data_IF_468855736670
#
_entry.id   IF_468855736670
#
_cell.length_a   1.000
_cell.length_b   1.000
_cell.length_c   1.000
_cell.angle_alpha   90.00
_cell.angle_beta   90.00
_cell.angle_gamma   90.00
#
_symmetry.space_group_name_H-M   'P 1'
#
loop_
_entity.id
_entity.type
_entity.pdbx_description
1 polymer ?
#
# COMPACT_ATOMS: atom_id res chain seq x y z
N UNK A 1 -23.06 -48.80 10.45
CA UNK A 1 -23.60 -47.80 9.95
C UNK A 1 -23.24 -45.99 10.54
N UNK A 2 -23.30 -46.51 12.01
CA UNK A 2 -22.77 -44.88 13.03
C UNK A 2 -21.49 -44.67 12.72
N UNK A 3 -20.22 -45.82 13.23
CA UNK A 3 -19.39 -45.43 13.10
C UNK A 3 -18.31 -45.04 11.82
N UNK A 4 -18.96 -45.09 10.38
CA UNK A 4 -18.47 -44.64 9.21
C UNK A 4 -19.02 -43.46 9.25
N UNK A 5 -20.37 -42.73 9.40
CA UNK A 5 -20.59 -41.71 9.81
C UNK A 5 -19.98 -40.66 10.65
N UNK A 6 -19.35 -40.87 11.78
CA UNK A 6 -18.12 -40.57 12.89
C UNK A 6 -17.38 -40.31 12.02
N UNK A 7 -16.62 -41.38 11.64
CA UNK A 7 -15.55 -41.21 10.91
C UNK A 7 -15.16 -40.22 9.58
N UNK A 8 -16.24 -40.14 9.27
CA UNK A 8 -16.58 -39.16 8.09
C UNK A 8 -16.49 -38.16 8.09
N UNK A 9 -17.41 -37.85 9.33
CA UNK A 9 -17.66 -36.45 10.18
C UNK A 9 -15.94 -35.75 10.60
N UNK A 10 -15.30 -36.50 10.88
CA UNK A 10 -13.73 -36.49 11.35
C UNK A 10 -13.28 -35.39 10.32
N UNK A 11 -13.08 -36.48 9.38
CA UNK A 11 -11.76 -36.44 8.37
C UNK A 11 -12.74 -34.88 7.67
N UNK A 12 -13.34 -34.37 7.87
CA UNK A 12 -14.20 -33.43 7.26
C UNK A 12 -14.14 -31.93 8.12
N UNK A 13 -13.76 -32.38 9.28
CA UNK A 13 -14.13 -31.65 10.24
C UNK A 13 -12.19 -30.88 11.04
N UNK A 14 -11.34 -32.27 10.40
CA UNK A 14 -9.87 -31.73 11.19
C UNK A 14 -9.29 -31.68 10.17
N UNK A 15 -8.26 -30.71 10.30
CA UNK A 15 -7.30 -30.56 9.27
C UNK A 15 -5.81 -31.28 9.29
N UNK A 16 -5.03 -32.65 8.17
CA UNK A 16 -5.17 -33.67 8.01
C UNK A 16 -3.06 -33.04 8.76
N UNK A 17 -2.82 -31.87 8.68
CA UNK A 17 -1.74 -31.35 8.63
C UNK A 17 -1.88 -31.01 10.30
N UNK A 18 -2.68 -30.13 10.62
CA UNK A 18 -2.05 -29.60 12.00
C UNK A 18 -2.77 -29.72 13.27
N UNK A 19 -4.03 -31.03 12.85
CA UNK A 19 -5.26 -32.00 13.53
C UNK A 19 -5.85 -30.91 14.42
N UNK A 20 -6.00 -29.51 13.67
CA UNK A 20 -6.94 -28.39 13.91
C UNK A 20 -8.02 -28.69 13.45
N UNK A 21 -9.32 -27.83 13.78
CA UNK A 21 -10.22 -27.74 13.11
C UNK A 21 -10.49 -26.98 11.32
N UNK A 22 -10.81 -27.71 10.99
CA UNK A 22 -11.33 -27.16 9.05
C UNK A 22 -12.01 -26.15 9.61
N UNK A 23 -12.11 -25.32 8.66
CA UNK A 23 -13.00 -23.86 8.23
C UNK A 23 -14.31 -24.19 8.71
N UNK A 24 -14.79 -25.72 8.25
CA UNK A 24 -16.00 -26.55 8.35
C UNK A 24 -16.70 -26.72 9.74
N UNK A 25 -15.66 -27.33 10.31
CA UNK A 25 -15.24 -27.61 11.79
C UNK A 25 -15.82 -25.92 12.94
N UNK A 26 -14.87 -25.45 12.14
CA UNK A 26 -14.64 -24.07 13.34
C UNK A 26 -16.56 -23.70 13.08
N UNK A 27 -16.55 -23.09 12.11
CA UNK A 27 -18.03 -22.53 11.90
C UNK A 27 -19.43 -23.26 12.50
N UNK A 28 -19.17 -24.49 12.39
CA UNK A 28 -20.45 -25.72 13.36
C UNK A 28 -20.36 -25.26 14.80
N UNK A 29 -18.87 -25.32 15.39
CA UNK A 29 -18.57 -25.39 16.93
C UNK A 29 -18.79 -24.05 17.25
N UNK A 30 -18.37 -22.87 16.58
CA UNK A 30 -18.07 -21.57 17.28
C UNK A 30 -19.90 -21.11 17.06
N UNK A 31 -20.43 -21.70 16.06
CA UNK A 31 -21.83 -21.56 16.50
C UNK A 31 -22.69 -22.07 17.70
N UNK A 32 -22.22 -23.59 17.84
CA UNK A 32 -22.43 -23.99 19.06
C UNK A 32 -22.52 -23.42 20.43
N UNK A 33 -21.01 -23.06 20.52
CA UNK A 33 -20.25 -22.57 21.76
C UNK A 33 -20.83 -20.71 22.13
N UNK A 34 -21.49 -19.61 20.66
CA UNK A 34 -21.94 -19.03 21.08
C UNK A 34 -23.32 -19.03 21.74
N UNK A 35 -24.12 -19.67 20.93
CA UNK A 35 -25.56 -19.76 21.16
C UNK A 35 -25.49 -20.21 22.86
N UNK A 36 -24.91 -21.56 23.57
CA UNK A 36 -24.98 -21.96 24.52
C UNK A 36 -24.43 -21.19 25.60
N UNK A 37 -23.43 -20.60 25.50
CA UNK A 37 -22.67 -19.07 26.27
C UNK A 37 -23.22 -17.68 25.86
N UNK A 38 -24.35 -17.49 26.07
CA UNK A 38 -24.95 -16.21 26.14
C UNK A 38 -24.29 -14.94 26.92
N UNK A 39 -23.88 -15.31 28.02
CA UNK A 39 -23.36 -14.31 28.90
C UNK A 39 -21.79 -13.78 28.68
N UNK A 40 -21.29 -14.85 27.63
CA UNK A 40 -19.92 -14.52 27.64
C UNK A 40 -19.41 -13.80 26.88
N UNK A 41 -18.78 -12.97 26.35
CA UNK A 41 -18.02 -11.87 25.25
C UNK A 41 -17.01 -12.93 24.80
N UNK A 42 -17.27 -12.78 23.33
CA UNK A 42 -16.17 -13.30 22.61
C UNK A 42 -15.42 -13.02 21.91
N UNK A 43 -14.52 -13.39 21.09
CA UNK A 43 -13.78 -12.52 19.86
C UNK A 43 -13.42 -13.73 18.82
N UNK A 44 -13.14 -13.19 17.58
CA UNK A 44 -12.78 -14.14 16.84
C UNK A 44 -11.12 -13.04 16.34
N UNK A 45 -10.50 -13.88 15.96
CA UNK A 45 -9.41 -13.96 15.54
C UNK A 45 -8.86 -14.31 14.22
N UNK A 46 -8.49 -13.66 13.08
CA UNK A 46 -8.05 -13.93 11.79
C UNK A 46 -6.44 -13.54 11.61
N UNK A 47 -5.62 -15.09 11.84
CA UNK A 47 -4.29 -14.96 11.74
C UNK A 47 -3.44 -15.72 10.53
N UNK A 48 -2.13 -15.32 10.35
CA UNK A 48 -1.56 -15.76 8.92
C UNK A 48 0.10 -15.38 9.73
N UNK A 49 0.84 -16.14 8.90
CA UNK A 49 2.46 -15.65 8.94
C UNK A 49 2.79 -14.95 7.99
N UNK A 50 3.57 -14.04 7.87
CA UNK A 50 4.04 -13.30 7.18
C UNK A 50 4.88 -13.93 6.35
N UNK A 51 4.99 -13.48 4.90
CA UNK A 51 6.20 -14.37 3.87
C UNK A 51 6.09 -15.58 4.40
N UNK A 52 5.25 -16.60 4.51
CA UNK A 52 5.20 -17.70 4.90
C UNK A 52 5.50 -18.95 3.12
N UNK A 53 4.68 -18.00 1.98
CA UNK A 53 5.43 -18.67 0.54
C UNK A 53 6.94 -18.75 0.30
N UNK A 54 7.94 -17.51 1.09
CA UNK A 54 9.07 -17.77 0.54
C UNK A 54 9.87 -18.60 1.47
N UNK A 55 9.13 -19.08 3.25
CA UNK A 55 9.53 -20.27 3.69
C UNK A 55 9.61 -21.54 2.71
N UNK A 56 8.43 -21.73 2.33
CA UNK A 56 7.94 -22.67 1.73
C UNK A 56 8.94 -22.78 0.15
N UNK A 57 9.38 -21.98 -0.36
CA UNK A 57 10.06 -21.96 -1.77
C UNK A 57 11.87 -22.45 -1.31
N UNK A 58 11.99 -21.16 -0.16
CA UNK A 58 13.51 -21.33 0.21
C UNK A 58 13.62 -22.62 0.90
N UNK A 59 12.98 -23.41 2.03
CA UNK A 59 13.31 -24.60 2.88
C UNK A 59 12.29 -26.05 2.63
N UNK A 60 10.88 -25.72 1.46
CA UNK A 60 10.32 -26.77 1.36
C UNK A 60 9.17 -27.16 2.53
N UNK A 61 8.00 -27.71 1.46
CA UNK A 61 6.88 -27.65 2.73
C UNK A 61 6.84 -28.51 3.52
N UNK A 62 7.92 -29.21 3.84
CA UNK A 62 7.53 -30.26 4.90
C UNK A 62 8.58 -28.94 6.51
N UNK A 63 8.74 -28.52 5.89
CA UNK A 63 9.79 -26.87 7.33
C UNK A 63 8.44 -26.23 7.46
N UNK A 64 7.79 -25.86 6.14
CA UNK A 64 6.18 -25.19 6.55
C UNK A 64 5.62 -25.45 7.36
N UNK A 65 5.37 -26.94 7.28
CA UNK A 65 4.27 -27.79 7.72
C UNK A 65 4.71 -27.90 9.48
N UNK A 66 5.86 -27.93 9.55
CA UNK A 66 6.49 -27.99 10.85
C UNK A 66 6.42 -26.72 11.64
N UNK A 67 6.52 -26.03 11.17
CA UNK A 67 6.68 -24.27 11.59
C UNK A 67 4.84 -23.79 11.55
N UNK A 68 3.84 -24.61 10.93
CA UNK A 68 2.34 -24.66 11.47
C UNK A 68 2.07 -25.35 12.27
N UNK A 69 2.94 -26.17 12.46
CA UNK A 69 2.22 -27.20 13.83
C UNK A 69 2.45 -26.73 15.11
N UNK A 70 4.09 -26.38 15.49
CA UNK A 70 4.77 -25.17 16.19
C UNK A 70 4.21 -24.30 16.68
N UNK A 71 3.35 -23.31 15.57
CA UNK A 71 2.57 -22.46 15.57
C UNK A 71 1.01 -22.96 16.56
N UNK A 72 0.81 -24.06 16.15
CA UNK A 72 -0.76 -24.39 16.95
C UNK A 72 -0.38 -24.93 18.45
N UNK A 73 1.04 -25.53 18.76
CA UNK A 73 0.84 -25.62 19.82
C UNK A 73 1.20 -24.26 20.84
N UNK A 74 2.05 -23.58 20.02
CA UNK A 74 2.02 -21.94 20.62
C UNK A 74 1.08 -22.05 20.74
N UNK A 75 -0.21 -21.49 20.09
CA UNK A 75 -1.58 -20.64 19.79
C UNK A 75 -2.42 -21.11 21.08
N UNK A 76 -2.19 -23.01 21.47
CA UNK A 76 -3.09 -23.67 22.09
C UNK A 76 -2.21 -23.35 23.42
N UNK A 77 -1.07 -23.27 23.98
CA UNK A 77 -0.47 -22.98 25.54
C UNK A 77 -0.43 -21.54 25.49
N UNK A 78 -0.91 -20.58 24.69
CA UNK A 78 -1.00 -18.97 24.97
C UNK A 78 -1.89 -18.60 25.89
N UNK A 79 -1.40 -17.57 26.74
CA UNK A 79 -2.41 -16.28 27.27
C UNK A 79 -3.68 -16.45 26.87
N UNK A 80 -3.79 -16.23 24.98
CA UNK A 80 -4.95 -16.25 24.80
C UNK A 80 -6.17 -17.19 25.13
N UNK A 81 -5.71 -18.57 25.08
CA UNK A 81 -6.30 -19.55 25.52
C UNK A 81 -7.44 -20.20 24.76
N UNK A 82 -7.05 -20.22 23.73
CA UNK A 82 -8.44 -20.39 22.44
C UNK A 82 -9.36 -21.50 22.57
N UNK A 83 -10.44 -21.30 22.76
CA UNK A 83 -11.37 -21.96 22.73
C UNK A 83 -11.61 -23.06 21.13
N UNK A 84 -11.23 -22.46 20.19
CA UNK A 84 -11.08 -23.12 19.02
C UNK A 84 -10.09 -22.41 18.37
N UNK A 85 -9.74 -23.77 17.89
CA UNK A 85 -8.56 -22.99 16.83
C UNK A 85 -8.56 -23.68 15.50
N UNK A 86 -8.59 -23.24 13.94
CA UNK A 86 -9.07 -23.60 13.12
C UNK A 86 -7.95 -23.20 12.06
N UNK A 87 -7.21 -23.94 10.88
CA UNK A 87 -6.47 -24.14 9.49
C UNK A 87 -7.85 -23.90 8.27
N UNK A 88 -7.76 -22.36 7.91
CA UNK A 88 -8.47 -21.95 6.85
C UNK A 88 -8.19 -22.66 5.94
N UNK A 89 -6.93 -21.91 5.67
CA UNK A 89 -6.09 -22.44 4.03
C UNK A 89 -4.83 -22.02 4.28
N UNK A 90 -3.46 -23.03 4.03
CA UNK A 90 -2.24 -22.60 4.09
C UNK A 90 -2.02 -21.96 5.23
N UNK A 91 -1.23 -20.72 5.38
CA UNK A 91 -0.63 -20.24 6.63
C UNK A 91 -1.59 -19.45 7.48
N UNK A 92 -2.83 -19.58 7.14
CA UNK A 92 -4.41 -18.54 7.64
C UNK A 92 -5.15 -19.50 8.92
N UNK A 93 -5.13 -18.78 10.33
CA UNK A 93 -5.58 -19.66 10.85
C UNK A 93 -7.33 -18.46 11.40
N UNK A 94 -7.55 -19.22 12.22
CA UNK A 94 -9.26 -18.68 12.82
C UNK A 94 -9.06 -19.13 14.06
N UNK A 95 -9.01 -18.68 15.17
CA UNK A 95 -9.42 -18.55 16.60
C UNK A 95 -10.79 -17.73 16.97
N UNK A 96 -11.48 -19.02 18.24
CA UNK A 96 -12.53 -18.25 18.71
C UNK A 96 -11.30 -18.09 20.37
N UNK A 97 -11.53 -17.08 20.63
CA UNK A 97 -11.37 -16.84 22.06
C UNK A 97 -12.31 -16.20 23.16
N UNK A 98 -11.97 -15.98 24.26
CA UNK A 98 -12.61 -15.23 25.54
C UNK A 98 -12.11 -14.05 25.38
N UNK A 99 -13.18 -13.01 24.97
CA UNK A 99 -12.83 -11.18 24.72
C UNK A 99 -11.99 -11.07 26.34
N UNK A 100 -12.13 -11.29 27.24
CA UNK A 100 -11.03 -11.06 28.45
C UNK A 100 -9.89 -11.57 28.54
N UNK A 101 -8.98 -12.48 27.81
CA UNK A 101 -7.98 -12.96 27.72
C UNK A 101 -7.49 -12.63 26.48
N UNK A 102 -7.89 -11.27 25.80
CA UNK A 102 -7.26 -10.22 24.81
C UNK A 102 -6.41 -9.16 25.56
N UNK A 103 -5.11 -9.34 25.39
CA UNK A 103 -4.22 -8.71 25.79
C UNK A 103 -3.35 -8.11 24.81
N UNK A 104 -3.07 -6.41 24.00
CA UNK A 104 -2.65 -6.29 22.78
C UNK A 104 -1.39 -5.59 23.15
N UNK A 105 -0.83 -5.96 24.27
CA UNK A 105 0.45 -5.43 24.65
C UNK A 105 1.26 -7.26 24.71
N UNK A 106 0.90 -7.93 25.09
CA UNK A 106 1.01 -9.38 25.14
C UNK A 106 1.00 -9.61 23.53
N UNK A 107 -0.18 -9.64 22.92
CA UNK A 107 -0.31 -10.03 21.28
C UNK A 107 0.87 -9.35 20.60
N UNK A 108 1.11 -8.35 20.95
CA UNK A 108 2.29 -7.84 19.55
C UNK A 108 3.61 -8.55 19.88
N UNK A 109 4.02 -8.93 21.54
CA UNK A 109 5.11 -10.05 21.69
C UNK A 109 4.89 -11.18 21.10
N UNK A 110 3.43 -11.65 20.92
CA UNK A 110 3.57 -12.97 20.90
C UNK A 110 3.43 -13.34 19.19
N UNK A 111 2.82 -12.59 18.24
CA UNK A 111 2.87 -12.37 16.97
C UNK A 111 4.53 -12.42 16.44
N UNK A 112 5.38 -11.92 17.23
CA UNK A 112 6.89 -12.29 16.91
C UNK A 112 7.55 -13.52 17.50
N UNK A 113 7.83 -14.56 16.83
CA UNK A 113 8.80 -16.10 17.84
C UNK A 113 9.98 -16.54 16.64
N UNK A 114 10.98 -17.13 17.02
CA UNK A 114 12.03 -17.25 16.52
C UNK A 114 11.93 -18.75 16.85
N UNK A 115 11.86 -19.27 14.99
CA UNK A 115 11.78 -21.14 14.85
C UNK A 115 12.92 -21.04 14.81
N UNK A 116 13.40 -22.22 15.50
CA UNK A 116 14.94 -23.34 15.59
C UNK A 116 14.84 -25.07 15.28
N UNK A 117 14.88 -24.88 13.67
CA UNK A 117 15.73 -26.72 13.34
C UNK A 117 17.00 -26.92 12.80
N UNK A 118 17.53 -27.90 13.35
CA UNK A 118 18.64 -27.89 13.21
C UNK A 118 19.78 -26.56 12.99
N UNK A 119 19.65 -26.31 12.05
CA UNK A 119 21.07 -25.08 11.60
C UNK A 119 20.21 -23.96 11.52
N UNK A 120 19.12 -24.31 11.12
CA UNK A 120 18.10 -22.82 10.19
C UNK A 120 17.53 -22.60 11.95
N UNK A 121 17.79 -21.29 11.53
CA UNK A 121 17.14 -20.82 12.63
C UNK A 121 16.06 -19.24 11.87
N UNK A 122 14.99 -18.86 12.04
CA UNK A 122 14.14 -18.15 11.67
C UNK A 122 13.21 -17.04 12.40
N UNK A 123 12.98 -15.96 12.47
CA UNK A 123 12.02 -14.81 12.74
C UNK A 123 10.81 -15.34 11.88
N UNK A 124 10.13 -15.36 12.95
CA UNK A 124 8.61 -15.57 12.53
C UNK A 124 7.53 -14.46 13.07
N UNK A 125 7.33 -13.67 11.50
CA UNK A 125 6.16 -12.85 12.27
C UNK A 125 4.44 -12.71 11.59
N UNK A 126 3.38 -12.68 12.99
CA UNK A 126 2.41 -12.90 12.63
C UNK A 126 1.74 -11.61 12.21
N UNK A 127 0.76 -11.57 11.45
CA UNK A 127 -0.61 -10.34 11.39
C UNK A 127 -1.53 -11.20 11.92
N UNK A 128 -2.82 -10.26 12.80
CA UNK A 128 -3.94 -10.80 13.16
C UNK A 128 -4.99 -9.75 13.20
N UNK A 129 -5.72 -10.05 12.53
CA UNK A 129 -7.03 -9.08 12.80
C UNK A 129 -8.18 -10.09 13.75
N UNK A 130 -8.70 -8.95 13.93
CA UNK A 130 -9.83 -9.44 15.65
C UNK A 130 -11.20 -8.66 15.21
N UNK A 131 -12.49 -9.34 15.09
CA UNK A 131 -13.53 -9.08 15.51
C UNK A 131 -14.36 -9.19 17.11
N UNK A 132 -14.19 -8.69 17.48
CA UNK A 132 -15.44 -8.26 18.84
C UNK A 132 -16.53 -8.57 18.76
N UNK A 133 -17.05 -9.85 19.31
CA UNK A 133 -18.55 -10.45 18.93
C UNK A 133 -19.13 -9.74 19.74
N UNK A 134 -20.43 -8.72 19.55
CA UNK A 134 -21.39 -7.98 20.05
C UNK A 134 -22.33 -9.24 21.19
N UNK A 135 -22.85 -8.75 22.34
CA UNK A 135 -23.56 -9.22 22.41
C UNK A 135 -24.91 -10.01 22.01
N UNK A 136 -25.44 -8.58 21.18
CA UNK A 136 -26.69 -9.05 19.94
C UNK A 136 -26.05 -9.03 18.86
N UNK A 137 -25.98 -10.37 17.88
CA UNK A 137 -25.78 -9.91 16.65
C UNK A 137 -26.44 -10.88 15.83
N UNK A 138 -26.93 -10.88 14.72
CA UNK A 138 -27.63 -11.24 13.38
C UNK A 138 -26.64 -11.91 12.62
N UNK A 139 -25.02 -11.74 12.51
CA UNK A 139 -24.47 -12.05 11.62
C UNK A 139 -24.16 -13.74 11.56
N UNK A 140 -23.73 -14.45 10.95
CA UNK A 140 -22.89 -15.78 10.92
C UNK A 140 -21.98 -15.60 10.82
N UNK A 141 -21.24 -16.70 11.33
CA UNK A 141 -19.84 -16.81 11.60
C UNK A 141 -18.98 -16.89 10.88
N UNK A 142 -19.54 -16.71 9.13
CA UNK A 142 -18.69 -16.51 8.06
C UNK A 142 -18.47 -15.33 8.27
N UNK A 143 -19.84 -14.29 8.29
CA UNK A 143 -19.18 -12.86 8.40
C UNK A 143 -18.38 -12.16 9.49
N UNK A 144 -18.76 -13.00 10.59
CA UNK A 144 -17.69 -12.53 11.93
C UNK A 144 -16.11 -12.98 11.21
N UNK A 145 -15.56 -14.03 10.51
CA UNK A 145 -14.38 -14.10 10.32
C UNK A 145 -13.57 -13.59 8.94
N UNK A 146 -14.78 -12.64 8.28
CA UNK A 146 -15.01 -12.05 7.17
C UNK A 146 -14.13 -10.79 7.55
N UNK A 147 -15.01 -10.13 8.85
CA UNK A 147 -14.68 -8.84 9.07
C UNK A 147 -13.10 -9.00 10.09
N UNK A 148 -12.68 -10.17 10.90
CA UNK A 148 -11.78 -10.37 11.17
C UNK A 148 -10.75 -10.35 10.29
N UNK A 149 -10.75 -11.55 9.75
CA UNK A 149 -10.07 -11.04 8.35
C UNK A 149 -9.52 -9.67 6.87
N UNK A 150 -10.54 -9.03 7.03
CA UNK A 150 -10.81 -7.39 6.69
C UNK A 150 -10.39 -6.80 8.14
N UNK A 151 -10.30 -6.46 8.80
CA UNK A 151 -9.37 -5.85 9.96
C UNK A 151 -7.90 -5.96 10.02
N UNK A 152 -7.37 -7.46 9.72
CA UNK A 152 -5.72 -7.86 9.56
C UNK A 152 -5.37 -6.89 8.18
N UNK A 153 -6.06 -7.33 7.06
CA UNK A 153 -5.53 -6.22 5.79
C UNK A 153 -5.47 -4.33 6.06
N UNK A 154 -6.11 -4.25 7.25
CA UNK A 154 -5.72 -2.66 7.75
C UNK A 154 -4.58 -2.51 8.59
N UNK A 155 -3.59 -3.76 8.59
CA UNK A 155 -2.50 -3.63 9.58
C UNK A 155 -1.50 -3.01 8.70
N UNK A 156 -1.02 -1.43 8.55
CA UNK A 156 -0.06 -0.73 7.96
C UNK A 156 1.08 -0.96 8.23
N UNK A 157 1.63 -1.24 9.92
CA UNK A 157 2.99 -1.48 9.91
C UNK A 157 2.63 -2.70 11.02
N UNK A 158 3.28 -4.09 10.27
CA UNK A 158 3.35 -5.42 10.05
C UNK A 158 4.63 -5.48 12.06
N UNK A 159 5.26 -5.25 11.97
CA UNK A 159 6.34 -4.87 13.02
C UNK A 159 5.80 -3.93 14.12
N UNK A 160 5.52 -2.92 14.34
CA UNK A 160 5.35 -2.28 15.28
C UNK A 160 3.70 -2.63 16.05
N UNK A 161 2.62 -2.70 14.72
CA UNK A 161 1.65 -3.03 15.56
C UNK A 161 0.72 -4.39 14.71
N UNK A 162 1.10 -5.36 14.77
CA UNK A 162 0.83 -6.53 13.82
C UNK A 162 -0.51 -7.31 14.16
N UNK A 163 -1.43 -6.42 14.66
CA UNK A 163 -3.26 -6.76 14.75
C UNK A 163 -4.22 -5.02 14.13
N UNK A 164 -4.83 -5.75 13.96
CA UNK A 164 -6.28 -4.20 14.23
C UNK A 164 -7.34 -5.00 14.23
N UNK A 165 -8.01 -3.86 14.63
CA UNK A 165 -9.75 -4.39 15.73
C UNK A 165 -10.22 -4.03 14.51
N UNK A 166 -11.40 -4.67 13.95
CA UNK A 166 -12.28 -4.52 13.04
C UNK A 166 -13.33 -3.31 13.56
N UNK A 167 -13.53 -2.43 12.80
CA UNK A 167 -14.63 -1.25 12.75
C UNK A 167 -15.43 -1.40 11.51
N UNK A 168 -16.95 -0.43 11.20
CA UNK A 168 -17.56 -0.70 10.40
C UNK A 168 -16.81 0.52 9.40
N UNK A 169 -16.16 1.18 9.74
CA UNK A 169 -15.33 1.88 8.32
C UNK A 169 -14.15 1.31 7.98
N UNK A 170 -13.61 0.23 8.67
CA UNK A 170 -12.96 -0.67 7.32
C UNK A 170 -13.69 -1.34 6.40
N UNK A 171 -15.01 -1.76 6.70
CA UNK A 171 -15.79 -2.17 5.60
C UNK A 171 -16.28 -1.36 4.67
N UNK A 172 -16.86 -0.03 5.16
CA UNK A 172 -17.10 1.30 3.72
C UNK A 172 -16.48 1.26 3.51
N UNK A 173 -14.94 1.35 3.74
CA UNK A 173 -13.76 1.69 2.90
C UNK A 173 -13.47 0.67 2.12
N UNK A 174 -13.80 -0.62 2.53
CA UNK A 174 -13.85 -1.53 1.49
C UNK A 174 -14.89 -2.22 0.27
N UNK A 175 -15.62 -1.77 0.83
CA UNK A 175 -17.26 -1.85 -0.35
C UNK A 175 -17.06 -0.52 -1.30
N UNK A 176 -16.19 0.39 -0.68
CA UNK A 176 -15.99 1.55 -1.98
C UNK A 176 -15.16 1.16 -2.63
N UNK A 177 -13.66 0.64 -1.89
CA UNK A 177 -12.82 0.12 -3.09
C UNK A 177 -12.94 -1.22 -3.99
N UNK A 178 -14.02 -1.75 -3.19
CA UNK A 178 -14.32 -3.10 -4.28
C UNK A 178 -15.04 -2.26 -5.44
N UNK A 179 -16.21 -1.49 -5.38
CA UNK A 179 -17.01 -0.89 -5.96
C UNK A 179 -16.13 -0.08 -7.54
N UNK A 180 -15.25 0.34 -6.95
CA UNK A 180 -14.38 1.16 -7.83
C UNK A 180 -13.29 0.48 -8.91
N UNK A 181 -13.38 -1.27 -8.21
CA UNK A 181 -12.57 -2.18 -9.30
C UNK A 181 -14.00 -2.35 -10.37
N UNK A 182 -15.02 -2.83 -9.96
CA UNK A 182 -16.17 -3.40 -10.78
C UNK A 182 -16.52 -2.29 -12.12
N UNK A 183 -16.11 -0.87 -11.73
CA UNK A 183 -16.29 0.24 -12.41
C UNK A 183 -15.25 0.66 -13.60
N UNK A 184 -14.12 0.17 -13.27
CA UNK A 184 -13.05 0.90 -13.73
C UNK A 184 -13.42 1.21 -15.28
N UNK A 185 -13.31 -0.08 -16.10
CA UNK A 185 -14.04 -0.59 -17.24
C UNK A 185 -14.50 0.40 -18.07
N UNK A 186 -15.77 1.00 -17.48
CA UNK A 186 -16.62 1.69 -17.92
C UNK A 186 -16.23 2.99 -17.10
N UNK A 187 -15.62 3.28 -16.67
CA UNK A 187 -15.48 4.77 -16.09
C UNK A 187 -14.17 5.44 -17.05
N UNK A 188 -13.44 4.31 -17.47
CA UNK A 188 -12.71 4.55 -18.53
C UNK A 188 -13.28 4.95 -19.94
N UNK A 189 -13.95 4.52 -20.26
CA UNK A 189 -14.75 4.34 -21.57
C UNK A 189 -15.38 5.74 -21.51
N UNK A 190 -16.13 6.05 -20.37
CA UNK A 190 -17.26 7.09 -19.88
C UNK A 190 -16.49 8.59 -19.88
N UNK A 191 -15.12 8.64 -20.17
CA UNK A 191 -14.28 9.15 -19.67
C UNK A 191 -14.39 10.15 -18.26
N UNK A 192 -14.57 9.00 -17.67
CA UNK A 192 -14.95 9.79 -16.01
C UNK A 192 -13.86 10.27 -15.47
N UNK A 193 -12.96 9.81 -15.67
CA UNK A 193 -11.31 9.66 -15.31
C UNK A 193 -10.51 11.19 -15.98
N UNK A 194 -10.09 12.23 -15.12
CA UNK A 194 -9.60 13.13 -15.80
C UNK A 194 -8.34 13.79 -15.54
N UNK A 195 -7.27 13.95 -16.41
CA UNK A 195 -5.95 13.88 -15.66
C UNK A 195 -6.10 15.73 -15.40
N UNK A 196 -5.41 15.93 -14.23
CA UNK A 196 -5.38 17.19 -13.77
C UNK A 196 -3.56 17.48 -13.94
N UNK A 197 -3.24 18.88 -13.84
CA UNK A 197 -1.92 18.84 -14.09
C UNK A 197 -1.71 20.47 -12.54
N UNK A 198 -0.92 19.54 -11.73
CA UNK A 198 -0.46 20.69 -10.78
C UNK A 198 1.16 21.08 -10.88
N UNK A 199 1.78 22.57 -11.50
CA UNK A 199 2.50 23.54 -11.52
C UNK A 199 3.71 23.01 -10.43
N UNK A 200 4.39 23.17 -11.49
CA UNK A 200 5.89 22.76 -10.10
C UNK A 200 6.93 23.98 -10.58
N UNK A 201 7.00 24.35 -9.32
CA UNK A 201 7.85 26.24 -9.67
C UNK A 201 9.10 26.20 -8.96
N UNK A 202 9.91 26.88 -10.26
CA UNK A 202 11.43 27.02 -9.44
C UNK A 202 11.54 27.84 -8.12
N UNK A 203 12.29 27.16 -7.52
CA UNK A 203 12.45 28.09 -6.18
C UNK A 203 13.03 29.16 -5.91
N UNK A 204 13.63 29.47 -6.68
CA UNK A 204 14.06 31.02 -6.94
C UNK A 204 13.40 32.13 -7.61
N UNK A 205 13.10 31.67 -9.28
CA UNK A 205 12.89 32.63 -9.67
C UNK A 205 11.15 32.76 -10.24
N UNK A 206 10.55 31.92 -8.88
CA UNK A 206 8.70 31.30 -9.15
C UNK A 206 8.18 30.93 -10.45
N UNK A 207 9.03 30.43 -11.49
CA UNK A 207 8.49 30.13 -12.71
C UNK A 207 8.22 28.91 -13.07
N UNK A 208 7.31 28.82 -13.62
CA UNK A 208 6.64 27.11 -13.90
C UNK A 208 7.80 26.85 -14.62
N UNK A 209 8.12 25.11 -14.27
CA UNK A 209 9.11 24.54 -14.67
C UNK A 209 8.76 23.37 -15.08
N UNK A 210 7.82 22.56 -14.80
CA UNK A 210 6.78 21.30 -15.20
C UNK A 210 5.71 21.66 -14.48
N UNK A 211 5.19 20.47 -14.50
CA UNK A 211 3.52 20.02 -13.74
C UNK A 211 3.65 18.62 -14.00
N UNK A 212 3.55 18.05 -12.00
CA UNK A 212 2.57 16.42 -12.29
C UNK A 212 1.30 16.28 -12.90
N UNK A 213 0.99 15.37 -13.41
CA UNK A 213 0.00 14.56 -13.75
C UNK A 213 -0.86 13.78 -12.92
N UNK A 214 -2.15 14.36 -12.38
CA UNK A 214 -2.59 13.97 -11.07
C UNK A 214 -4.13 13.24 -11.55
N UNK A 215 -4.09 12.06 -11.70
CA UNK A 215 -5.92 12.01 -11.80
C UNK A 215 -6.81 11.76 -11.45
N UNK A 216 -8.01 12.17 -11.46
CA UNK A 216 -9.44 12.60 -10.67
C UNK A 216 -10.27 11.85 -11.19
N UNK A 217 -11.13 11.30 -10.43
CA UNK A 217 -12.32 10.49 -10.95
C UNK A 217 -13.80 10.86 -10.83
N UNK A 218 -14.22 11.34 -11.91
CA UNK A 218 -15.43 12.19 -11.89
C UNK A 218 -16.58 11.12 -12.19
N UNK A 219 -17.26 10.40 -10.92
CA UNK A 219 -18.10 9.91 -10.80
C UNK A 219 -19.76 9.98 -11.19
N UNK A 220 -20.43 9.82 -11.57
CA UNK A 220 -21.74 10.49 -12.29
C UNK A 220 -22.18 10.56 -10.72
N UNK A 221 -22.43 9.38 -9.70
CA UNK A 221 -23.21 9.29 -9.23
C UNK A 221 -22.67 9.93 -7.34
N UNK A 222 -20.97 9.62 -7.64
CA UNK A 222 -20.41 9.96 -6.02
C UNK A 222 -19.49 11.61 -6.42
N UNK A 223 -20.11 12.38 -7.78
CA UNK A 223 -18.98 13.35 -7.58
C UNK A 223 -17.47 13.37 -8.25
N UNK A 224 -16.25 13.83 -7.73
CA UNK A 224 -14.77 13.95 -7.14
C UNK A 224 -14.57 12.72 -6.46
N UNK A 225 -14.38 12.09 -6.78
CA UNK A 225 -13.60 10.84 -5.91
C UNK A 225 -12.03 10.97 -6.14
N UNK A 226 -11.22 11.27 -4.70
CA UNK A 226 -10.08 11.59 -4.96
C UNK A 226 -8.95 9.67 -5.02
N UNK A 227 -7.61 9.95 -5.76
CA UNK A 227 -7.08 9.54 -6.24
C UNK A 227 -6.74 8.01 -4.52
N UNK A 228 -6.73 8.68 -3.46
CA UNK A 228 -6.27 7.95 -2.19
C UNK A 228 -7.64 6.98 -1.81
N UNK A 229 -8.75 6.90 -2.54
CA UNK A 229 -10.01 5.84 -2.17
C UNK A 229 -9.91 4.80 -3.18
N UNK A 230 -9.21 5.31 -4.60
CA UNK A 230 -9.44 4.29 -5.45
C UNK A 230 -8.15 3.60 -6.12
N UNK A 231 -6.95 4.00 -6.12
CA UNK A 231 -5.23 3.78 -6.20
C UNK A 231 -5.21 2.86 -5.31
N UNK A 232 -5.24 2.57 -4.02
CA UNK A 232 -4.68 1.26 -3.51
C UNK A 232 -5.71 0.21 -3.44
N UNK A 233 -6.60 0.19 -3.90
CA UNK A 233 -7.65 -1.16 -4.18
C UNK A 233 -7.45 -1.46 -5.83
N UNK A 234 -7.20 -0.15 -7.13
CA UNK A 234 -6.18 -0.91 -8.25
C UNK A 234 -4.73 -1.38 -7.97
N UNK A 235 -4.14 -0.99 -7.47
CA UNK A 235 -2.32 -1.56 -6.80
C UNK A 235 -2.47 -3.01 -6.34
N UNK A 236 -3.63 -3.28 -5.22
CA UNK A 236 -4.17 -4.38 -4.67
C UNK A 236 -4.01 -5.65 -5.74
N UNK A 237 -4.95 -5.19 -6.59
CA UNK A 237 -5.69 -6.20 -7.83
C UNK A 237 -5.11 -6.08 -8.95
N UNK A 238 -4.00 -5.16 -9.15
CA UNK A 238 -3.31 -4.98 -10.32
C UNK A 238 -3.69 -4.45 -11.43
N UNK A 239 -4.75 -3.75 -11.13
CA UNK A 239 -5.76 -3.08 -12.55
C UNK A 239 -5.26 -1.98 -12.31
N UNK A 240 -4.41 -1.31 -11.66
CA UNK A 240 -3.45 0.10 -11.62
C UNK A 240 -3.13 0.58 -13.31
N UNK A 241 -2.64 -0.38 -13.57
CA UNK A 241 -1.77 -0.25 -14.91
C UNK A 241 -2.90 0.05 -16.13
N UNK A 242 -4.10 -0.61 -16.01
CA UNK A 242 -4.77 -0.22 -17.01
C UNK A 242 -5.18 1.31 -17.08
N UNK A 243 -5.32 2.46 -15.61
CA UNK A 243 -5.85 3.65 -14.97
C UNK A 243 -4.75 4.17 -15.85
N UNK A 244 -3.00 3.47 -15.43
CA UNK A 244 -1.56 4.74 -15.81
C UNK A 244 -1.60 4.12 -17.08
N UNK A 245 -1.71 3.50 -17.87
CA UNK A 245 -1.88 3.55 -19.16
C UNK A 245 -2.30 4.64 -19.96
N UNK A 246 -4.15 4.50 -19.01
CA UNK A 246 -5.16 6.01 -19.63
C UNK A 246 -4.45 7.19 -19.30
N UNK A 247 -3.91 7.17 -18.18
CA UNK A 247 -3.14 8.47 -17.54
C UNK A 247 -1.80 9.12 -19.12
N UNK A 248 -1.18 8.14 -19.18
CA UNK A 248 -0.25 8.30 -20.01
C UNK A 248 -0.02 8.61 -21.38
N UNK A 249 -1.53 8.00 -21.83
CA UNK A 249 -2.00 8.32 -23.35
C UNK A 249 -2.81 9.66 -23.23
N UNK A 250 -3.53 10.12 -21.93
CA UNK A 250 -3.83 11.68 -22.10
C UNK A 250 -2.89 12.54 -21.61
N UNK A 251 -1.65 12.62 -21.28
CA UNK A 251 -0.83 13.55 -21.03
C UNK A 251 0.03 13.66 -22.52
N UNK A 252 0.31 12.11 -23.15
CA UNK A 252 0.27 12.04 -24.29
C UNK A 252 -0.24 13.34 -25.30
N UNK A 253 -1.28 12.66 -25.39
CA UNK A 253 -2.35 13.48 -26.28
C UNK A 253 -2.40 15.49 -25.86
N UNK A 254 -2.28 15.58 -24.63
CA UNK A 254 -2.03 16.73 -24.22
C UNK A 254 -0.89 17.40 -24.92
N UNK A 255 0.46 16.80 -24.98
CA UNK A 255 1.73 17.42 -25.14
C UNK A 255 1.93 17.63 -26.76
N UNK A 256 1.03 16.71 -27.29
CA UNK A 256 1.20 16.21 -28.44
C UNK A 256 0.48 17.71 -29.44
N UNK A 257 -1.11 17.65 -28.94
CA UNK A 257 -1.75 18.41 -29.66
C UNK A 257 -1.55 19.83 -28.63
N UNK A 258 -1.61 20.11 -27.70
CA UNK A 258 -1.67 21.56 -26.89
C UNK A 258 -0.52 22.03 -26.81
N UNK A 259 0.94 21.79 -26.53
CA UNK A 259 1.65 22.20 -26.37
C UNK A 259 2.80 21.71 -26.87
N UNK A 260 2.76 21.86 -28.21
CA UNK A 260 3.93 21.70 -29.42
C UNK A 260 5.12 22.80 -29.25
N UNK A 261 4.45 23.94 -29.03
CA UNK A 261 5.21 25.30 -28.92
C UNK A 261 5.79 25.16 -27.40
N UNK A 262 5.29 24.63 -26.41
CA UNK A 262 5.43 25.11 -25.21
C UNK A 262 6.70 23.91 -24.71
N UNK A 263 7.81 24.45 -24.00
CA UNK A 263 8.92 23.33 -23.64
C UNK A 263 8.74 23.21 -21.81
N UNK A 264 7.56 22.49 -22.08
CA UNK A 264 7.16 22.19 -20.95
C UNK A 264 7.37 20.84 -20.35
N UNK A 265 7.62 20.16 -19.58
CA UNK A 265 7.51 18.72 -18.81
C UNK A 265 7.08 18.80 -17.90
N UNK A 266 6.03 16.93 -18.44
CA UNK A 266 4.93 16.70 -17.35
C UNK A 266 5.35 15.39 -16.78
N UNK A 267 5.32 15.45 -15.74
CA UNK A 267 5.38 13.90 -14.63
C UNK A 267 4.73 13.39 -14.45
N UNK A 268 4.61 12.15 -14.13
CA UNK A 268 3.75 11.00 -14.07
C UNK A 268 3.96 9.79 -13.29
N UNK A 269 3.39 9.49 -12.73
CA UNK A 269 3.62 8.24 -11.18
C UNK A 269 3.60 6.90 -12.26
N UNK A 270 4.68 6.25 -11.56
CA UNK A 270 4.70 4.83 -12.40
C UNK A 270 4.30 3.88 -10.79
N UNK A 271 3.45 3.38 -11.09
CA UNK A 271 2.93 2.28 -9.84
C UNK A 271 4.28 0.99 -10.00
N UNK A 272 4.48 0.10 -8.86
CA UNK A 272 5.17 -0.78 -8.69
C UNK A 272 4.72 -1.95 -10.04
N UNK A 273 3.26 -1.98 -10.38
CA UNK A 273 2.53 -2.85 -11.07
C UNK A 273 3.40 -2.47 -12.26
N UNK A 274 3.32 -1.52 -12.62
CA UNK A 274 3.90 -1.09 -14.16
C UNK A 274 4.84 -1.19 -14.15
N UNK A 275 6.16 -1.31 -13.39
CA UNK A 275 7.44 -1.36 -13.11
C UNK A 275 7.58 -3.19 -13.45
N UNK A 276 6.60 -4.00 -13.19
CA UNK A 276 6.13 -5.09 -13.35
C UNK A 276 6.06 -6.15 -14.74
N UNK A 277 4.92 -5.13 -15.35
CA UNK A 277 3.92 -5.33 -16.72
C UNK A 277 4.55 -5.00 -17.85
N UNK A 278 5.20 -5.57 -18.79
CA UNK A 278 6.24 -5.59 -19.76
C UNK A 278 5.05 -4.86 -20.99
N UNK A 279 3.70 -5.22 -20.87
CA UNK A 279 3.30 -4.11 -22.00
C UNK A 279 3.48 -2.54 -21.33
N UNK A 280 2.95 -2.18 -20.46
CA UNK A 280 2.85 -0.37 -20.30
C UNK A 280 4.52 -0.43 -20.80
N UNK A 281 5.36 -1.21 -19.99
CA UNK A 281 7.18 -0.43 -20.12
C UNK A 281 7.26 -0.42 -21.89
N UNK A 282 6.79 -1.47 -22.52
CA UNK A 282 7.12 -1.29 -23.84
C UNK A 282 5.58 -0.22 -24.87
N UNK A 283 4.85 0.22 -24.43
CA UNK A 283 4.39 0.77 -24.83
C UNK A 283 4.98 2.30 -24.35
N UNK A 284 5.45 2.58 -23.49
CA UNK A 284 6.38 3.84 -22.73
C UNK A 284 7.65 3.40 -23.89
N UNK A 285 8.22 2.65 -24.13
CA UNK A 285 9.44 2.37 -25.01
C UNK A 285 9.04 2.93 -26.39
N UNK A 286 7.80 2.15 -26.97
CA UNK A 286 7.90 2.32 -28.45
C UNK A 286 7.50 3.67 -28.72
N UNK A 287 7.43 4.61 -27.71
CA UNK A 287 6.99 6.28 -28.11
C UNK A 287 8.07 6.75 -27.71
N UNK A 288 9.30 7.40 -29.23
CA UNK A 288 10.44 7.88 -29.43
C UNK A 288 10.27 9.63 -29.07
N UNK A 289 8.63 10.10 -29.14
CA UNK A 289 8.30 11.38 -28.43
C UNK A 289 8.61 11.57 -27.16
N UNK A 290 8.87 10.93 -26.77
CA UNK A 290 8.45 10.68 -25.19
C UNK A 290 9.18 11.67 -23.96
N UNK A 291 10.12 12.79 -24.99
CA UNK A 291 11.21 13.93 -23.94
C UNK A 291 10.35 14.49 -22.92
N UNK A 292 9.30 14.68 -22.95
CA UNK A 292 8.45 15.48 -22.71
C UNK A 292 7.70 14.87 -21.15
N UNK A 293 7.75 13.74 -21.17
CA UNK A 293 7.40 13.08 -19.86
C UNK A 293 8.07 13.01 -18.87
N UNK A 294 8.24 12.49 -17.62
CA UNK A 294 9.14 12.66 -16.84
C UNK A 294 8.54 11.21 -15.72
N UNK A 295 9.01 10.07 -14.80
CA UNK A 295 8.76 9.68 -14.47
C UNK A 295 8.94 9.47 -13.26
N UNK A 296 7.82 9.25 -12.08
CA UNK A 296 7.53 9.57 -10.52
C UNK A 296 7.77 8.37 -9.93
N UNK A 297 8.53 7.61 -9.22
CA UNK A 297 8.68 6.23 -8.86
C UNK A 297 8.65 6.25 -7.01
N UNK A 298 7.86 5.62 -6.32
CA UNK A 298 8.28 5.31 -5.10
C UNK A 298 9.27 5.09 -4.25
N UNK A 299 9.68 4.88 -3.26
CA UNK A 299 10.69 4.40 -2.35
C UNK A 299 10.75 3.07 -2.73
N UNK A 300 9.32 2.64 -1.93
CA UNK A 300 8.82 1.01 -1.76
C UNK A 300 8.92 0.98 -3.07
N UNK A 301 8.17 1.44 -4.22
CA UNK A 301 8.41 0.34 -5.67
C UNK A 301 9.32 0.23 -6.15
N UNK A 302 10.44 1.13 -5.78
CA UNK A 302 11.86 1.20 -6.11
C UNK A 302 12.66 -0.07 -5.44
N UNK A 303 12.88 0.04 -3.81
CA UNK A 303 13.11 -0.85 -3.41
C UNK A 303 12.97 -2.52 -3.70
N UNK A 304 11.96 -2.68 -4.66
CA UNK A 304 11.26 -4.20 -4.83
C UNK A 304 11.51 -4.63 -6.52
N UNK A 305 12.15 -3.75 -6.77
CA UNK A 305 12.84 -3.91 -8.86
C UNK A 305 13.31 -4.99 -8.98
N UNK A 306 12.63 -5.29 -10.14
CA UNK A 306 13.31 -6.70 -10.98
C UNK A 306 15.11 -5.77 -11.90
N UNK A 307 15.65 -6.60 -12.42
CA UNK A 307 16.46 -6.27 -13.40
C UNK A 307 15.76 -5.45 -14.53
N UNK A 308 14.44 -6.14 -14.94
CA UNK A 308 14.50 -6.03 -16.18
C UNK A 308 13.59 -4.19 -16.22
N UNK A 309 13.15 -4.35 -14.82
CA UNK A 309 12.53 -3.15 -14.11
C UNK A 309 13.64 -1.42 -14.10
N UNK A 310 14.74 -1.54 -14.08
CA UNK A 310 16.07 -1.25 -13.59
C UNK A 310 16.41 -0.95 -15.00
N UNK A 311 16.58 -1.98 -15.97
CA UNK A 311 16.79 -1.54 -17.06
C UNK A 311 15.85 -0.78 -17.92
N UNK A 312 14.62 -0.84 -17.86
CA UNK A 312 13.44 0.00 -18.35
C UNK A 312 13.95 1.69 -17.94
N UNK A 313 13.84 1.79 -16.31
CA UNK A 313 14.52 3.55 -16.05
C UNK A 313 15.50 3.65 -16.38
N UNK A 314 16.70 2.90 -16.73
CA UNK A 314 18.08 3.20 -17.22
C UNK A 314 17.79 3.81 -18.59
N UNK A 315 16.71 3.36 -19.24
CA UNK A 315 16.70 3.31 -21.33
C UNK A 315 16.10 5.00 -20.85
N UNK A 316 14.86 4.94 -20.01
CA UNK A 316 14.43 6.11 -20.02
C UNK A 316 15.33 7.05 -19.76
N UNK A 317 16.05 7.08 -18.88
CA UNK A 317 17.09 8.04 -18.75
C UNK A 317 17.94 8.01 -19.36
N UNK A 318 18.52 7.28 -20.42
CA UNK A 318 19.20 7.25 -21.22
C UNK A 318 18.82 8.77 -22.20
N UNK A 319 17.38 8.14 -22.69
CA UNK A 319 16.47 9.10 -23.96
C UNK A 319 16.18 10.38 -23.60
N UNK A 320 16.62 10.74 -22.15
CA UNK A 320 16.12 12.11 -21.59
C UNK A 320 15.28 12.93 -20.57
N UNK A 321 14.70 11.51 -20.34
CA UNK A 321 13.26 11.53 -18.93
C UNK A 321 13.84 11.64 -18.03
N UNK A 322 13.43 12.40 -17.29
CA UNK A 322 14.32 12.18 -16.05
C UNK A 322 12.98 11.31 -14.73
N UNK A 323 14.11 10.99 -14.08
CA UNK A 323 13.06 9.92 -12.63
C UNK A 323 13.29 10.34 -11.40
N UNK A 324 12.06 10.17 -10.60
CA UNK A 324 12.05 10.87 -9.83
C UNK A 324 11.64 10.70 -8.61
N UNK A 325 11.97 10.06 -7.73
CA UNK A 325 11.91 9.74 -6.41
C UNK A 325 10.76 10.18 -5.45
N UNK A 326 9.51 9.85 -5.37
CA UNK A 326 8.72 10.55 -5.35
C UNK A 326 8.03 9.65 -3.73
N UNK A 327 8.00 10.64 -2.64
CA UNK A 327 7.42 10.35 -1.18
C UNK A 327 8.72 10.08 -0.33
N UNK A 328 9.81 10.69 -0.68
CA UNK A 328 10.66 10.45 0.15
C UNK A 328 10.75 10.88 2.00
N UNK A 329 10.59 10.08 2.69
CA UNK A 329 10.63 10.11 4.15
C UNK A 329 9.06 10.09 4.28
N UNK A 330 8.98 9.45 3.75
CA UNK A 330 7.38 9.14 4.41
C UNK A 330 7.09 8.07 4.90
N UNK A 331 8.41 6.96 5.10
CA UNK A 331 8.35 5.31 5.85
C UNK A 331 9.99 5.42 6.25
N UNK A 332 9.74 4.23 6.03
CA UNK A 332 11.22 3.68 6.69
C UNK A 332 12.36 3.69 5.75
N UNK A 333 12.50 4.90 4.97
CA UNK A 333 13.37 5.29 4.10
C UNK A 333 15.19 4.55 4.43
N UNK A 334 15.31 4.06 3.76
CA UNK A 334 16.88 3.74 3.44
C UNK A 334 17.39 4.36 2.64
N UNK A 335 18.66 5.43 3.34
CA UNK A 335 19.73 6.09 2.33
C UNK A 335 20.50 5.22 1.25
N UNK A 336 20.33 3.75 1.00
CA UNK A 336 20.87 3.03 0.11
C UNK A 336 20.28 2.75 -0.86
N UNK A 337 18.24 3.10 -1.14
CA UNK A 337 17.91 3.28 -2.07
C UNK A 337 18.30 4.39 -3.04
N UNK A 338 19.12 5.65 -2.42
CA UNK A 338 19.31 6.56 -3.42
C UNK A 338 20.69 6.39 -4.05
N UNK A 339 21.70 5.14 -3.05
CA UNK A 339 22.81 5.24 -3.97
C UNK A 339 22.37 4.47 -4.99
N UNK A 340 21.58 3.54 -4.75
CA UNK A 340 21.31 2.45 -6.10
C UNK A 340 20.89 2.36 -6.91
N UNK A 341 20.38 3.89 -7.73
CA UNK A 341 20.07 4.46 -8.58
C UNK A 341 20.52 5.91 -9.23
N UNK A 342 20.37 6.45 -9.98
CA UNK A 342 21.03 7.70 -10.38
C UNK A 342 19.41 8.25 -10.73
N UNK A 343 18.57 8.76 -9.68
CA UNK A 343 17.72 10.14 -9.65
C UNK A 343 18.14 11.09 -9.96
N UNK A 344 17.34 11.61 -10.66
CA UNK A 344 17.33 13.25 -11.36
C UNK A 344 17.08 14.15 -10.52
N UNK A 345 15.93 13.98 -9.47
CA UNK A 345 15.01 15.04 -8.33
C UNK A 345 14.46 13.98 -7.78
N UNK A 346 14.65 14.26 -6.13
CA UNK A 346 13.90 13.86 -4.98
C UNK A 346 12.89 14.84 -4.71
N UNK A 347 11.45 14.18 -4.46
CA UNK A 347 10.47 14.89 -4.19
C UNK A 347 10.53 14.32 -2.33
N UNK A 348 10.35 15.72 -1.58
CA UNK A 348 10.23 15.51 -0.09
C UNK A 348 8.97 15.15 0.30
N UNK A 349 8.73 14.33 0.65
CA UNK A 349 7.34 14.37 1.55
C UNK A 349 6.86 15.80 2.27
N UNK A 350 5.17 15.91 1.64
CA UNK A 350 4.66 17.11 2.58
C UNK A 350 4.54 17.13 3.98
N UNK A 351 4.76 16.15 4.62
CA UNK A 351 4.94 15.46 5.87
C UNK A 351 6.34 16.65 6.22
N UNK A 352 7.33 16.69 5.95
CA UNK A 352 8.17 17.17 6.71
C UNK A 352 8.05 18.73 6.10
N UNK A 353 7.33 19.44 4.97
CA UNK A 353 7.00 20.93 4.68
C UNK A 353 6.41 21.41 5.75
N UNK A 354 5.28 20.37 6.04
CA UNK A 354 4.24 21.26 6.97
C UNK A 354 4.32 21.52 8.13
N UNK A 355 5.57 20.79 8.90
CA UNK A 355 6.22 20.75 10.11
C UNK A 355 7.37 22.12 10.25
N UNK A 356 7.48 22.69 9.21
CA UNK A 356 8.38 24.25 9.10
C UNK A 356 7.85 25.13 10.10
N UNK A 357 8.84 25.63 10.45
CA UNK A 357 8.74 26.41 11.87
C UNK A 357 7.88 25.95 13.26
N UNK A 358 7.73 24.69 13.52
CA UNK A 358 7.56 24.29 14.68
C UNK A 358 8.17 23.25 15.56
N UNK A 359 9.03 23.19 14.83
CA UNK A 359 10.79 22.91 15.87
C UNK A 359 11.73 22.68 15.03
N UNK A 360 12.56 23.12 15.48
CA UNK A 360 13.81 23.31 15.36
C UNK A 360 14.87 22.30 15.12
N UNK A 361 14.49 21.22 15.56
CA UNK A 361 14.88 19.81 14.88
C UNK A 361 14.34 19.64 13.67
N UNK A 362 13.00 19.56 13.27
CA UNK A 362 12.78 19.05 11.56
C UNK A 362 13.18 20.08 10.92
N UNK A 363 13.62 21.06 11.15
CA UNK A 363 13.80 22.49 10.24
C UNK A 363 15.43 21.97 10.08
N UNK A 364 16.18 21.59 11.24
CA UNK A 364 17.39 21.04 10.98
C UNK A 364 17.24 19.63 10.34
N UNK A 365 16.24 18.96 10.08
CA UNK A 365 16.68 17.77 9.05
C UNK A 365 16.42 18.36 7.77
N UNK A 366 15.08 18.62 7.55
CA UNK A 366 15.21 18.95 6.45
C UNK A 366 16.18 19.81 5.89
N UNK A 367 16.97 21.20 6.30
CA UNK A 367 18.24 22.13 5.88
C UNK A 367 18.87 21.09 5.35
N UNK A 368 19.50 20.16 6.70
CA UNK A 368 20.46 19.01 6.09
C UNK A 368 20.02 18.05 5.02
N UNK A 369 18.82 17.58 4.90
CA UNK A 369 18.02 16.77 3.50
C UNK A 369 18.34 17.26 2.64
N UNK A 370 17.99 18.66 2.01
CA UNK A 370 18.06 19.39 1.17
C UNK A 370 19.37 19.37 0.42
N UNK A 371 20.27 19.65 1.42
CA UNK A 371 21.93 19.56 1.51
C UNK A 371 22.54 18.59 0.91
N UNK A 372 22.54 17.61 1.52
CA UNK A 372 22.52 15.99 1.28
C UNK A 372 22.34 15.86 0.35
N UNK A 373 20.91 15.83 -0.36
CA UNK A 373 20.39 15.37 -2.13
C UNK A 373 21.59 16.45 -2.89
N UNK A 374 21.60 17.57 -2.78
CA UNK A 374 22.33 18.57 -3.27
C UNK A 374 24.12 17.73 -3.87
N UNK A 375 24.71 17.28 -2.23
CA UNK A 375 25.76 16.51 -2.62
C UNK A 375 26.02 15.30 -3.41
N UNK A 376 24.54 15.01 -3.47
CA UNK A 376 24.86 13.71 -4.57
C UNK A 376 24.37 14.04 -5.76
N UNK A 377 24.48 15.27 -6.53
CA UNK A 377 24.18 15.73 -7.54
C UNK A 377 22.71 15.68 -8.52
N UNK A 378 21.74 15.60 -6.91
CA UNK A 378 20.50 15.79 -7.73
C UNK A 378 19.81 16.76 -7.19
N UNK A 379 18.63 17.17 -7.80
CA UNK A 379 17.49 17.85 -7.39
C UNK A 379 16.65 17.81 -6.29
N UNK A 380 16.04 18.84 -5.94
CA UNK A 380 15.30 18.37 -4.68
C UNK A 380 13.82 19.46 -5.39
N UNK A 381 12.62 18.86 -4.78
CA UNK A 381 10.97 19.46 -4.97
C UNK A 381 10.20 18.87 -3.35
N UNK A 382 9.93 20.57 -3.03
CA UNK A 382 9.34 20.12 -1.68
C UNK A 382 7.78 20.11 -1.86
N UNK A 383 7.14 19.21 -1.83
CA UNK A 383 5.38 18.95 -1.79
C UNK A 383 5.50 19.44 -0.52
N UNK A 384 3.68 20.08 -0.96
CA UNK A 384 2.75 20.83 -0.22
C UNK A 384 3.28 22.05 0.87
N UNK A 385 3.73 22.68 -0.36
CA UNK A 385 4.16 24.12 0.48
C UNK A 385 2.76 25.11 0.19
N UNK A 386 1.98 25.67 1.63
CA UNK A 386 0.56 26.16 1.66
C UNK A 386 1.48 27.49 2.28
N UNK A 387 2.26 28.02 2.47
CA UNK A 387 2.53 29.23 3.31
C UNK A 387 3.65 30.15 2.79
N UNK A 388 3.58 31.34 2.94
CA UNK A 388 4.77 32.05 2.63
C UNK A 388 6.52 31.64 3.41
N UNK A 389 5.87 31.33 4.76
CA UNK A 389 7.15 31.06 5.69
C UNK A 389 7.94 29.66 5.17
N UNK A 390 6.77 28.60 4.75
CA UNK A 390 7.83 27.70 4.52
C UNK A 390 8.52 28.16 3.28
N UNK A 391 7.93 28.82 2.01
CA UNK A 391 8.39 29.21 1.02
C UNK A 391 9.88 29.85 1.08
N UNK A 392 9.92 30.89 2.07
CA UNK A 392 10.91 31.50 2.32
C UNK A 392 12.07 30.46 3.01
N UNK A 393 11.78 29.66 4.27
CA UNK A 393 12.47 28.31 4.50
C UNK A 393 13.09 27.51 3.37
N UNK A 394 12.17 26.95 2.42
CA UNK A 394 13.17 26.74 1.39
C UNK A 394 13.94 27.09 0.50
N UNK A 395 13.46 28.05 0.05
CA UNK A 395 14.47 29.07 -0.60
C UNK A 395 15.98 29.16 0.13
N UNK A 396 15.91 29.95 1.55
CA UNK A 396 17.16 29.93 2.52
C UNK A 396 18.11 29.29 2.14
N UNK A 397 17.10 27.72 2.01
CA UNK A 397 17.72 26.57 2.19
C UNK A 397 18.48 25.91 0.86
N UNK A 398 17.78 26.45 -0.41
CA UNK A 398 18.16 26.33 -1.47
C UNK A 398 16.96 25.18 -2.41
N UNK A 399 16.12 25.14 -1.85
CA UNK A 399 15.70 24.10 -2.58
C UNK A 399 15.59 24.59 -4.04
N UNK A 400 15.16 23.70 -5.06
CA UNK A 400 15.22 24.07 -6.18
C UNK A 400 13.80 24.32 -6.76
N UNK A 401 12.81 23.60 -6.31
CA UNK A 401 11.34 23.15 -7.14
C UNK A 401 10.61 23.32 -5.98
N UNK A 402 9.34 23.96 -6.04
CA UNK A 402 8.20 23.76 -5.31
C UNK A 402 6.74 23.41 -5.89
N UNK A 403 6.18 23.02 -5.02
CA UNK A 403 5.23 22.10 -5.42
C UNK A 403 3.92 22.08 -4.08
N UNK A 404 2.70 22.98 -4.61
CA UNK A 404 1.61 23.22 -3.37
C UNK A 404 0.70 24.28 -3.60
N UNK A 405 -0.25 24.18 -2.61
CA UNK A 405 -1.54 24.88 -2.77
C UNK A 405 -0.99 26.63 -2.69
N UNK A 406 0.20 27.36 -2.22
CA UNK A 406 0.42 28.29 -2.08
C UNK A 406 0.80 29.00 -3.74
N UNK A 407 1.11 28.54 -4.62
CA UNK A 407 1.21 28.85 -6.21
C UNK A 407 -0.35 28.25 -6.59
N UNK A 408 -0.38 27.19 -6.96
CA UNK A 408 -1.27 26.42 -7.48
C UNK A 408 -1.63 25.01 -6.74
N UNK A 409 -3.16 24.96 -7.27
CA UNK A 409 -4.07 23.84 -6.68
C UNK A 409 -3.85 22.90 -8.07
N UNK A 410 -3.94 21.91 -8.16
CA UNK A 410 -4.62 21.25 -9.31
C UNK A 410 -5.07 21.50 -10.55
N UNK A 411 -4.79 22.11 -11.38
CA UNK A 411 -5.52 22.20 -12.69
C UNK A 411 -6.17 21.26 -13.83
N UNK A 412 -7.65 21.66 -14.35
CA UNK A 412 -7.55 21.10 -15.61
C UNK A 412 -6.61 21.64 -16.66
N UNK A 413 -7.01 20.30 -18.09
CA UNK A 413 -6.03 20.78 -18.75
C UNK A 413 -6.18 22.29 -19.36
N UNK A 414 -7.43 22.97 -19.63
CA UNK A 414 -7.72 24.34 -20.04
C UNK A 414 -6.90 25.01 -19.37
N UNK A 415 -6.76 25.23 -18.20
CA UNK A 415 -6.87 26.30 -16.98
C UNK A 415 -5.45 25.89 -16.88
N UNK A 416 -4.41 25.05 -17.22
CA UNK A 416 -3.03 24.53 -17.14
C UNK A 416 -2.72 25.52 -18.17
N UNK A 417 -3.03 24.87 -19.70
CA UNK A 417 -2.62 25.34 -20.90
C UNK A 417 -2.67 26.79 -20.88
N UNK A 418 -3.44 27.75 -20.52
CA UNK A 418 -3.63 29.19 -20.23
C UNK A 418 -2.80 29.50 -19.33
N UNK A 419 -2.18 28.91 -18.09
CA UNK A 419 -1.16 29.42 -17.57
C UNK A 419 0.16 29.27 -17.84
N UNK A 420 0.67 28.04 -18.26
CA UNK A 420 2.06 28.35 -19.16
C UNK A 420 2.33 28.86 -20.75
N UNK A 421 0.77 29.34 -20.83
CA UNK A 421 1.03 30.34 -22.48
C UNK A 421 1.31 31.59 -21.99
N UNK A 422 1.41 31.87 -20.91
CA UNK A 422 1.36 33.64 -20.63
C UNK A 422 2.66 33.73 -20.18
#
# INVERSE_FOLDING_TARGET
>A
MLCVVDDMTRELEIDSVTETYTREGFFRRTNEIIKRNTQQEFAIMYLNLVDFKIINDLYGDEIGDMILNDLVVQLQNSFLKPILVARMVADQFTLLINKRNLDYEKLIKYLHFTYHYESITLDIYGRCGIYLIPHETTLNILDMCDRAKLAKNYISNRYLKPYAVYNEKMKSDHEERSMSLIQLDEAIKNKEFQVYYQPIYDGQTEKIVSAEALVRWHSPTNGVILPSKFIPALEESGYITILDTYVYQSVQEFLEKECQDIPIKISMNLSRMDLMNQNIMNLILENERNQHINYEVTESAYSSLSVNANDFLSTLHQRGNMILMDDFGSGVSSLSTIRDFEFDIIKIDMGFVRNIGYSQSNDSILASLIEMIHRLEMKVVAEGVETKEQLDFLKEHGCDFIQGFYFSKPLIKNDFKKLISN
#
